data_IF_502249937014
#
_entry.id   IF_502249937014
#
_cell.length_a   1.000
_cell.length_b   1.000
_cell.length_c   1.000
_cell.angle_alpha   90.00
_cell.angle_beta   90.00
_cell.angle_gamma   90.00
#
_symmetry.space_group_name_H-M   'P 1'
#
loop_
_entity.id
_entity.type
_entity.pdbx_description
1 polymer ?
#
# COMPACT_ATOMS: atom_id res chain seq x y z
N UNK A 1 4.88 12.06 16.81
CA UNK A 1 3.83 12.93 16.22
C UNK A 1 3.17 11.62 14.81
N UNK A 2 1.83 11.56 14.80
CA UNK A 2 1.28 10.44 13.96
C UNK A 2 1.11 10.37 12.86
N UNK A 3 2.10 9.47 12.07
CA UNK A 3 1.93 9.64 10.85
C UNK A 3 0.94 9.32 9.96
N UNK A 4 -0.61 9.05 10.52
CA UNK A 4 -1.81 9.55 9.80
C UNK A 4 -2.27 11.32 9.55
N UNK A 5 -1.59 11.98 10.46
CA UNK A 5 -1.25 13.55 10.25
C UNK A 5 -0.98 13.74 8.55
N UNK A 6 -0.13 13.33 8.59
CA UNK A 6 0.30 13.70 7.05
C UNK A 6 -0.25 13.26 5.94
N UNK A 7 -0.46 11.88 5.88
CA UNK A 7 -1.73 11.44 4.99
C UNK A 7 -2.21 12.24 4.06
N UNK A 8 -3.26 13.07 4.56
CA UNK A 8 -4.07 14.00 4.01
C UNK A 8 -3.40 14.76 3.17
N UNK A 9 -2.05 15.14 3.49
CA UNK A 9 -0.90 16.20 2.52
C UNK A 9 -0.87 15.39 1.27
N UNK A 10 -0.27 14.04 1.37
CA UNK A 10 -0.41 13.05 0.09
C UNK A 10 -1.41 13.43 -0.94
N UNK A 11 -2.66 13.07 -0.34
CA UNK A 11 -3.96 13.34 -1.11
C UNK A 11 -4.13 14.25 -2.43
N UNK A 12 -3.29 15.24 -1.62
CA UNK A 12 -3.33 16.69 -2.66
C UNK A 12 -2.70 16.91 -4.40
N UNK A 13 -1.95 15.45 -4.23
CA UNK A 13 -1.18 15.06 -5.72
C UNK A 13 -2.78 14.40 -6.52
N UNK A 14 -3.34 14.40 -5.74
CA UNK A 14 -4.28 13.34 -6.63
C UNK A 14 -5.33 14.17 -7.13
N UNK A 15 -5.39 14.22 -8.69
CA UNK A 15 -6.46 14.71 -9.20
C UNK A 15 -7.00 13.58 -10.49
N UNK A 16 -8.45 13.58 -10.30
CA UNK A 16 -9.28 12.69 -11.17
C UNK A 16 -8.47 11.74 -11.61
N UNK A 17 -8.41 10.96 -10.12
CA UNK A 17 -7.51 9.57 -10.35
C UNK A 17 -6.06 9.52 -11.24
N UNK A 18 -5.20 11.00 -11.89
CA UNK A 18 -4.01 10.55 -11.81
C UNK A 18 -3.59 11.48 -10.12
N UNK A 19 -2.20 10.82 -9.98
CA UNK A 19 -0.96 11.13 -8.93
C UNK A 19 -0.04 12.07 -10.09
N UNK A 20 -0.38 13.10 -9.08
CA UNK A 20 1.06 14.27 -9.49
C UNK A 20 2.35 14.51 -8.57
N UNK A 21 3.24 14.24 -8.35
CA UNK A 21 4.20 14.47 -6.91
C UNK A 21 4.69 15.55 -7.22
N UNK A 22 4.09 16.14 -8.38
CA UNK A 22 4.79 17.73 -8.63
C UNK A 22 4.08 19.04 -7.70
N UNK A 23 2.61 18.32 -6.60
CA UNK A 23 1.84 19.67 -6.29
C UNK A 23 2.53 19.47 -4.88
N UNK A 24 3.43 18.29 -4.18
CA UNK A 24 3.73 18.30 -2.85
C UNK A 24 5.29 18.82 -2.76
N UNK A 25 5.81 19.44 -3.91
CA UNK A 25 7.32 19.91 -4.20
C UNK A 25 7.46 21.36 -2.91
N UNK A 26 6.46 22.16 -2.58
CA UNK A 26 6.38 23.28 -1.97
C UNK A 26 5.41 22.77 -0.11
N UNK A 27 5.40 21.54 0.00
CA UNK A 27 5.18 21.13 1.02
C UNK A 27 6.27 20.92 1.99
N UNK A 28 6.07 21.69 3.36
CA UNK A 28 7.57 21.78 4.54
C UNK A 28 8.04 20.22 4.22
N UNK A 29 7.55 19.14 4.13
CA UNK A 29 7.57 17.90 4.61
C UNK A 29 7.66 16.95 3.54
N UNK A 30 8.58 17.95 2.37
CA UNK A 30 8.21 17.01 0.85
C UNK A 30 8.83 15.89 1.08
N UNK A 31 10.03 15.69 1.25
CA UNK A 31 11.33 14.71 1.14
C UNK A 31 10.36 13.53 2.19
N UNK A 32 9.93 13.43 3.42
CA UNK A 32 9.31 12.59 4.32
C UNK A 32 8.23 11.94 3.57
N UNK A 33 7.42 12.89 2.81
CA UNK A 33 5.75 12.21 1.75
C UNK A 33 6.74 11.47 0.51
N UNK A 34 7.56 12.23 0.22
CA UNK A 34 8.15 11.43 -1.28
C UNK A 34 8.59 10.12 -0.59
N UNK A 35 9.58 9.91 0.28
CA UNK A 35 9.93 8.62 1.10
C UNK A 35 9.05 7.85 0.95
N UNK A 36 8.27 7.94 2.08
CA UNK A 36 7.54 6.93 2.71
C UNK A 36 5.82 7.31 2.82
N UNK A 37 5.36 8.31 1.94
CA UNK A 37 3.91 8.19 1.32
C UNK A 37 3.50 8.02 0.13
N UNK A 38 4.28 8.84 -0.87
CA UNK A 38 4.35 9.08 -2.15
C UNK A 38 4.33 7.84 -3.49
N UNK A 39 6.08 7.76 -2.76
CA UNK A 39 6.91 6.66 -3.77
C UNK A 39 6.22 5.53 -4.36
N UNK A 40 4.92 5.02 -4.01
CA UNK A 40 4.10 3.82 -4.37
C UNK A 40 3.17 4.14 -5.27
N UNK A 41 2.96 5.48 -5.15
CA UNK A 41 1.77 6.41 -6.22
C UNK A 41 2.25 6.83 -7.67
N UNK A 42 3.49 6.65 -7.36
CA UNK A 42 4.88 7.04 -8.71
C UNK A 42 3.97 6.19 -9.87
N UNK A 43 3.99 4.39 -9.09
CA UNK A 43 3.65 3.76 -10.70
C UNK A 43 2.75 4.21 -10.71
N UNK A 44 2.12 5.01 -10.84
CA UNK A 44 0.47 5.26 -11.60
C UNK A 44 0.87 6.66 -12.79
N UNK A 45 2.39 7.29 -12.83
CA UNK A 45 2.25 8.23 -13.55
C UNK A 45 3.54 8.15 -14.25
N UNK A 46 3.55 9.03 -15.67
CA UNK A 46 4.37 8.73 -16.49
C UNK A 46 5.31 7.86 -15.99
N UNK A 47 5.87 7.16 -17.29
CA UNK A 47 7.44 6.46 -17.10
C UNK A 47 7.59 5.63 -15.47
N UNK A 48 6.55 5.34 -14.81
CA UNK A 48 6.42 5.02 -13.37
C UNK A 48 7.50 5.87 -12.18
N UNK A 49 7.24 7.05 -12.78
CA UNK A 49 7.92 8.21 -11.70
C UNK A 49 8.91 7.80 -11.85
N UNK A 50 9.96 7.06 -12.74
CA UNK A 50 11.64 6.42 -12.43
C UNK A 50 12.36 8.24 -13.12
N UNK A 51 12.06 9.03 -13.59
CA UNK A 51 12.56 9.96 -14.08
C UNK A 51 12.59 10.85 -12.83
N UNK A 52 11.84 11.04 -11.71
CA UNK A 52 11.59 12.01 -10.68
C UNK A 52 12.37 11.21 -9.57
N UNK A 53 12.17 10.31 -9.63
CA UNK A 53 12.86 9.43 -8.10
C UNK A 53 14.26 9.39 -8.71
N UNK A 54 14.69 9.26 -9.78
CA UNK A 54 16.63 9.30 -9.86
C UNK A 54 16.74 10.78 -9.18
N UNK A 55 15.81 11.64 -9.74
CA UNK A 55 16.75 13.13 -9.39
C UNK A 55 16.53 13.47 -8.12
N UNK A 56 15.20 12.67 -7.60
CA UNK A 56 15.03 13.36 -6.35
C UNK A 56 15.11 13.02 -5.24
N UNK A 57 15.10 11.43 -4.97
CA UNK A 57 15.05 9.93 -4.29
C UNK A 57 15.97 9.15 -4.72
N UNK A 58 17.29 8.85 -5.38
CA UNK A 58 17.92 7.85 -6.00
C UNK A 58 18.28 6.71 -5.17
N UNK A 59 18.01 7.74 -3.98
CA UNK A 59 19.03 6.43 -2.92
C UNK A 59 17.94 5.85 -1.45
N UNK A 60 16.73 6.01 -2.19
CA UNK A 60 15.08 5.78 -1.13
C UNK A 60 15.30 4.17 -1.22
N UNK A 61 14.60 4.03 0.08
CA UNK A 61 14.52 2.17 -0.05
C UNK A 61 13.80 1.86 -1.22
N UNK A 62 12.64 2.59 -1.38
CA UNK A 62 11.69 1.94 -2.37
C UNK A 62 12.12 2.10 -3.98
N UNK A 63 13.50 2.91 -4.00
CA UNK A 63 13.72 2.99 -5.18
C UNK A 63 13.69 1.25 -6.40
N UNK A 64 14.56 0.70 -5.82
CA UNK A 64 14.89 -0.32 -6.21
C UNK A 64 13.61 -1.19 -6.93
N UNK A 65 12.10 -1.14 -5.40
CA UNK A 65 11.14 -1.82 -5.98
C UNK A 65 10.50 -0.86 -7.03
N UNK A 66 10.56 0.36 -7.06
CA UNK A 66 9.41 0.81 -8.12
C UNK A 66 10.73 0.28 -9.40
N UNK A 67 11.86 0.58 -9.68
CA UNK A 67 12.35 0.01 -10.70
C UNK A 67 11.82 -1.40 -11.48
N UNK A 68 11.66 -2.16 -10.35
CA UNK A 68 10.81 -3.69 -10.70
C UNK A 68 9.36 -3.60 -11.08
N UNK A 69 8.60 -2.79 -10.23
CA UNK A 69 7.10 -2.38 -11.01
C UNK A 69 6.99 -1.65 -12.31
N UNK A 70 8.70 -0.73 -12.43
CA UNK A 70 8.36 -0.34 -14.46
C UNK A 70 8.85 -1.36 -15.21
N UNK A 71 9.12 -2.26 -15.00
CA UNK A 71 9.93 -3.31 -15.61
C UNK A 71 9.04 -4.25 -15.68
N UNK A 72 7.87 -4.25 -15.35
CA UNK A 72 6.55 -5.36 -15.42
C UNK A 72 5.56 -4.47 -16.64
N UNK A 73 5.81 -3.14 -16.78
CA UNK A 73 5.07 -2.47 -17.59
C UNK A 73 5.62 -2.56 -18.95
N UNK A 74 7.22 -1.83 -18.79
CA UNK A 74 7.87 -1.61 -20.27
C UNK A 74 9.53 -1.51 -19.69
N UNK A 75 10.26 -2.21 -21.20
CA UNK A 75 11.38 -2.20 -21.22
C UNK A 75 12.37 -1.44 -20.18
N UNK A 76 13.19 -1.53 -19.56
CA UNK A 76 14.32 -0.61 -18.73
C UNK A 76 15.38 -0.29 -19.87
N UNK A 77 15.48 1.05 -19.49
CA UNK A 77 17.02 1.27 -20.60
C UNK A 77 18.07 0.86 -19.91
N UNK A 78 19.37 0.87 -20.12
CA UNK A 78 20.66 0.35 -19.75
C UNK A 78 20.91 1.34 -17.97
N UNK A 79 20.68 2.64 -18.24
CA UNK A 79 20.82 3.21 -16.78
C UNK A 79 19.59 2.50 -16.06
N UNK A 80 18.90 2.67 -16.38
CA UNK A 80 18.11 1.91 -14.98
C UNK A 80 18.17 0.50 -14.73
N UNK A 81 18.91 -0.63 -15.72
CA UNK A 81 19.30 -1.52 -15.47
C UNK A 81 20.34 -1.29 -14.27
N UNK A 82 21.33 -0.48 -14.60
CA UNK A 82 22.42 -0.51 -13.64
C UNK A 82 22.18 0.45 -12.34
N UNK A 83 21.10 0.97 -12.38
CA UNK A 83 20.61 1.44 -11.11
C UNK A 83 19.99 0.59 -10.44
N UNK A 84 19.30 -0.50 -11.31
CA UNK A 84 18.69 -1.31 -10.04
C UNK A 84 19.36 -2.41 -9.32
N UNK A 85 20.93 -3.02 -10.57
CA UNK A 85 21.51 -3.73 -10.51
C UNK A 85 22.56 -3.21 -8.97
N UNK A 86 22.26 -1.87 -8.52
CA UNK A 86 23.24 -1.28 -7.63
C UNK A 86 22.59 -1.13 -6.22
N UNK A 87 20.96 -0.61 -7.11
CA UNK A 87 20.51 -0.11 -5.70
C UNK A 87 19.62 -1.66 -4.88
N UNK A 88 19.47 -2.36 -5.32
CA UNK A 88 18.64 -3.19 -4.82
C UNK A 88 19.76 -3.81 -3.96
N UNK A 89 20.68 -4.86 -4.42
CA UNK A 89 21.21 -5.28 -3.56
C UNK A 89 21.52 -4.80 -2.23
N UNK A 90 22.26 -2.98 -2.53
CA UNK A 90 22.54 -2.16 -1.45
C UNK A 90 21.34 -2.21 -0.16
N UNK A 91 20.38 -2.15 -0.61
CA UNK A 91 19.05 -2.00 -0.11
C UNK A 91 18.97 -3.19 1.07
N UNK A 92 18.64 -4.62 0.28
CA UNK A 92 18.41 -5.61 0.73
C UNK A 92 19.80 -5.99 1.78
N UNK A 93 21.31 -5.34 1.46
CA UNK A 93 21.90 -5.61 2.66
C UNK A 93 21.90 -4.83 4.23
N UNK A 94 21.34 -3.59 3.96
CA UNK A 94 20.58 -2.70 4.68
C UNK A 94 19.91 -3.16 5.69
N UNK A 95 18.96 -3.88 4.98
CA UNK A 95 17.98 -4.61 5.45
C UNK A 95 18.58 -5.82 6.34
N UNK A 96 19.67 -6.66 5.85
CA UNK A 96 20.27 -7.46 6.43
C UNK A 96 20.63 -7.14 7.58
N UNK A 97 21.45 -6.25 7.55
CA UNK A 97 22.08 -5.54 8.66
C UNK A 97 20.71 -5.56 9.99
N UNK A 98 20.22 -5.47 9.75
CA UNK A 98 18.48 -5.27 11.12
C UNK A 98 19.09 -6.48 12.02
N UNK A 99 19.00 -5.98 13.07
CA UNK A 99 18.18 -7.32 13.92
C UNK A 99 16.53 -8.10 13.43
N UNK A 100 16.26 -7.59 13.19
CA UNK A 100 14.69 -7.75 12.68
C UNK A 100 14.99 -9.14 11.39
N UNK A 101 15.20 -8.26 10.55
CA UNK A 101 15.78 -9.14 9.44
C UNK A 101 16.04 -10.13 10.11
N UNK A 102 17.46 -10.38 10.44
CA UNK A 102 17.64 -11.74 10.84
C UNK A 102 17.11 -12.72 11.48
N UNK A 103 16.28 -12.48 12.72
CA UNK A 103 14.92 -13.09 13.18
C UNK A 103 13.70 -13.29 12.26
N UNK A 104 13.86 -12.68 11.21
CA UNK A 104 12.79 -13.37 10.21
C UNK A 104 12.98 -14.25 9.42
N UNK A 105 14.70 -14.11 8.93
CA UNK A 105 15.29 -14.75 7.86
C UNK A 105 15.16 -16.29 8.64
N UNK A 106 15.15 -16.23 9.52
CA UNK A 106 15.54 -17.44 10.51
C UNK A 106 14.05 -18.12 10.20
N UNK A 107 12.89 -17.49 10.70
CA UNK A 107 11.88 -18.19 11.20
C UNK A 107 11.04 -18.19 9.32
N UNK A 108 11.51 -17.53 8.29
CA UNK A 108 10.97 -17.57 6.87
C UNK A 108 12.21 -17.62 5.67
N UNK A 109 13.20 -18.74 5.93
CA UNK A 109 13.84 -19.68 5.38
C UNK A 109 13.61 -19.43 3.67
N UNK A 110 12.28 -19.53 3.12
CA UNK A 110 12.35 -19.67 1.99
C UNK A 110 11.85 -18.37 1.13
N UNK A 111 11.33 -17.39 1.85
CA UNK A 111 11.56 -15.78 1.78
C UNK A 111 12.78 -15.42 1.24
N UNK A 112 13.85 -15.33 2.29
CA UNK A 112 15.14 -15.13 2.24
C UNK A 112 15.73 -15.60 1.14
N UNK A 113 15.84 -17.34 0.83
CA UNK A 113 16.13 -17.58 -0.56
C UNK A 113 15.98 -16.91 -1.51
N UNK A 114 14.42 -16.81 -1.91
CA UNK A 114 14.24 -16.10 -2.59
C UNK A 114 14.59 -14.75 -2.89
N UNK A 115 14.66 -14.15 -1.88
CA UNK A 115 14.82 -12.71 -2.07
C UNK A 115 16.62 -12.38 -2.58
N UNK A 116 17.50 -13.61 -2.26
CA UNK A 116 18.55 -13.35 -2.36
C UNK A 116 18.77 -14.18 -3.19
N UNK A 117 18.66 -15.03 -4.08
CA UNK A 117 19.15 -15.41 -5.14
C UNK A 117 18.31 -14.99 -6.80
N UNK A 118 16.87 -13.97 -6.79
CA UNK A 118 16.64 -13.69 -8.04
C UNK A 118 16.49 -11.81 -7.71
N UNK A 119 17.33 -10.96 -7.29
CA UNK A 119 16.79 -9.59 -6.77
C UNK A 119 16.46 -8.89 -8.01
N UNK A 120 17.00 -8.80 -8.93
CA UNK A 120 16.96 -8.39 -10.39
C UNK A 120 15.91 -7.86 -11.39
N UNK A 121 15.11 -9.31 -11.28
CA UNK A 121 14.53 -10.15 -11.59
C UNK A 121 13.13 -10.36 -11.38
N UNK A 122 12.77 -10.09 -10.02
CA UNK A 122 12.39 -11.10 -9.40
C UNK A 122 10.71 -10.72 -9.77
N UNK A 123 10.05 -9.47 -9.59
CA UNK A 123 8.88 -9.67 -10.14
C UNK A 123 8.34 -9.46 -11.89
N UNK A 124 9.60 -9.88 -12.55
CA UNK A 124 9.43 -10.36 -14.10
C UNK A 124 10.11 -12.01 -14.25
N UNK A 125 10.74 -12.95 -13.71
CA UNK A 125 10.52 -13.64 -13.73
C UNK A 125 8.93 -14.92 -13.96
N UNK A 126 8.78 -15.16 -14.89
CA UNK A 126 7.69 -16.06 -15.32
C UNK A 126 7.47 -17.47 -14.50
N UNK A 127 8.38 -18.03 -13.76
CA UNK A 127 8.48 -19.10 -13.17
C UNK A 127 7.40 -18.96 -12.19
N UNK A 128 6.59 -19.56 -12.07
CA UNK A 128 5.44 -20.23 -10.83
C UNK A 128 6.09 -20.44 -9.49
N UNK A 129 5.90 -19.58 -8.85
CA UNK A 129 6.80 -19.71 -7.45
C UNK A 129 5.87 -20.95 -6.55
N UNK A 130 6.56 -22.05 -6.01
CA UNK A 130 6.35 -23.12 -4.87
C UNK A 130 4.89 -22.63 -4.49
N UNK A 131 4.14 -23.38 -3.83
CA UNK A 131 3.43 -23.02 -3.35
C UNK A 131 3.96 -22.36 -1.60
N UNK A 132 4.88 -23.40 -1.06
CA UNK A 132 5.26 -23.31 -0.24
C UNK A 132 6.13 -21.83 0.26
N UNK A 133 6.82 -21.57 -0.79
CA UNK A 133 7.23 -19.74 -1.20
C UNK A 133 6.10 -18.78 -0.34
N UNK A 134 4.88 -18.95 -1.30
CA UNK A 134 3.81 -18.27 -1.53
C UNK A 134 2.94 -17.93 0.02
N UNK A 135 2.93 -19.69 0.85
CA UNK A 135 2.17 -19.95 1.82
C UNK A 135 3.60 -18.89 3.25
N UNK A 136 4.44 -19.12 2.89
CA UNK A 136 5.32 -18.58 3.67
C UNK A 136 5.30 -17.18 3.66
N UNK A 137 5.27 -16.92 2.50
CA UNK A 137 4.85 -15.31 2.39
C UNK A 137 3.72 -14.61 2.80
N UNK A 138 2.55 -15.52 2.95
CA UNK A 138 1.61 -15.32 3.71
C UNK A 138 1.89 -14.85 4.99
N UNK A 139 2.61 -15.91 5.66
CA UNK A 139 2.65 -16.18 7.01
C UNK A 139 4.31 -14.79 7.40
N UNK A 140 4.71 -14.56 6.41
CA UNK A 140 5.97 -13.23 6.89
C UNK A 140 5.00 -12.11 6.87
N UNK A 141 4.15 -11.43 5.74
CA UNK A 141 3.40 -10.70 5.94
C UNK A 141 2.63 -10.53 7.11
N UNK A 142 1.73 -11.60 7.66
CA UNK A 142 0.78 -11.79 8.67
C UNK A 142 1.69 -11.43 10.15
N UNK A 143 2.75 -12.27 10.41
CA UNK A 143 3.23 -11.96 11.24
C UNK A 143 4.23 -10.23 11.46
N UNK A 144 4.72 -9.46 10.11
CA UNK A 144 4.72 -8.17 10.50
C UNK A 144 3.72 -7.74 10.73
N UNK A 145 2.44 -8.01 10.33
CA UNK A 145 1.20 -7.34 10.44
C UNK A 145 0.63 -7.77 12.35
N UNK A 146 1.10 -8.24 12.84
CA UNK A 146 1.12 -9.33 14.11
C UNK A 146 0.69 -10.03 14.24
N UNK A 147 0.51 -10.89 13.68
CA UNK A 147 -0.03 -12.37 13.64
C UNK A 147 -1.55 -12.19 13.68
N UNK A 148 -2.53 -11.32 13.32
CA UNK A 148 -3.86 -11.81 13.78
C UNK A 148 -4.14 -11.51 15.00
N UNK A 149 -3.20 -11.53 16.31
CA UNK A 149 -4.08 -11.44 17.52
C UNK A 149 -4.42 -10.30 17.95
N UNK A 150 -5.71 -9.50 17.55
CA UNK A 150 -6.17 -8.47 18.32
C UNK A 150 -7.30 -9.43 19.29
N UNK A 151 -6.90 -8.51 20.39
CA UNK A 151 -8.41 -8.21 21.51
C UNK A 151 -9.66 -7.91 20.51
N UNK A 152 -10.75 -8.39 20.70
CA UNK A 152 -11.80 -7.97 20.74
C UNK A 152 -12.18 -6.77 22.00
N UNK A 153 -11.78 -5.17 21.52
CA UNK A 153 -12.49 -4.30 22.67
C UNK A 153 -13.68 -4.28 22.65
N UNK A 154 -14.59 -4.39 23.97
CA UNK A 154 -15.74 -4.24 23.23
C UNK A 154 -16.38 -3.20 23.09
N UNK A 155 -17.74 -2.77 22.64
CA UNK A 155 -18.32 -1.49 21.85
C UNK A 155 -17.89 -0.51 23.21
N UNK A 156 -17.29 0.45 22.89
CA UNK A 156 -17.68 2.20 23.64
C UNK A 156 -18.80 2.72 23.25
N UNK A 157 -19.81 3.19 24.06
CA UNK A 157 -20.87 3.66 23.74
C UNK A 157 -21.00 4.61 22.57
N UNK A 158 -20.02 4.99 22.26
CA UNK A 158 -20.00 6.18 21.11
C UNK A 158 -19.40 5.31 19.52
N UNK A 159 -18.95 4.25 19.91
CA UNK A 159 -18.61 3.64 18.69
C UNK A 159 -18.69 2.20 18.41
N UNK A 160 -20.34 2.32 17.55
CA UNK A 160 -20.96 0.80 17.54
C UNK A 160 -20.18 -0.59 16.50
N UNK A 161 -19.11 -0.09 16.26
CA UNK A 161 -18.15 -1.28 15.89
C UNK A 161 -17.05 -2.08 16.57
N UNK A 162 -16.80 -3.08 16.79
CA UNK A 162 -16.02 -3.52 17.86
C UNK A 162 -14.15 -2.76 17.80
N UNK A 163 -13.39 -1.66 17.52
CA UNK A 163 -12.21 -1.38 17.62
C UNK A 163 -11.53 -2.84 17.95
N UNK A 164 -11.30 -3.05 16.91
CA UNK A 164 -9.79 -4.66 16.99
C UNK A 164 -8.55 -3.55 17.57
N UNK A 165 -7.87 -3.57 18.51
CA UNK A 165 -7.08 -3.72 19.25
C UNK A 165 -5.85 -4.35 19.20
N UNK A 166 -4.81 -4.22 18.93
CA UNK A 166 -3.81 -5.04 19.08
C UNK A 166 -3.07 -4.93 20.37
N UNK A 167 -3.15 -6.55 21.38
CA UNK A 167 -2.15 -6.55 22.36
C UNK A 167 -1.58 -6.09 22.80
N UNK A 168 -1.60 -5.03 23.78
CA UNK A 168 -0.59 -4.69 24.29
C UNK A 168 1.06 -5.38 23.97
N UNK A 169 0.85 -6.88 24.42
CA UNK A 169 1.86 -7.37 24.25
C UNK A 169 2.84 -7.94 23.19
N UNK A 170 2.09 -7.62 21.90
CA UNK A 170 2.83 -7.56 20.32
C UNK A 170 3.21 -6.38 19.43
N UNK A 171 3.17 -5.13 20.57
CA UNK A 171 3.05 -3.56 19.89
C UNK A 171 4.61 -4.04 19.69
N UNK A 172 5.50 -5.04 20.03
CA UNK A 172 6.69 -5.12 19.01
C UNK A 172 6.91 -5.30 17.44
N UNK A 173 7.32 -4.44 17.07
CA UNK A 173 7.71 -4.18 15.48
C UNK A 173 7.07 -4.13 14.19
N UNK A 174 5.40 -4.05 14.51
CA UNK A 174 4.83 -3.59 13.04
C UNK A 174 5.52 -2.31 12.60
N UNK A 175 5.20 -1.29 13.37
CA UNK A 175 5.81 0.06 12.54
C UNK A 175 7.13 0.13 12.38
N UNK A 176 8.12 -0.73 12.93
CA UNK A 176 9.33 -0.90 12.90
C UNK A 176 9.80 -1.74 11.70
N UNK A 177 9.16 -2.49 11.25
CA UNK A 177 9.49 -3.23 9.97
C UNK A 177 8.69 -2.76 8.64
N UNK A 178 8.16 -1.63 9.09
CA UNK A 178 7.93 -0.81 7.99
C UNK A 178 8.80 0.27 7.27
N UNK A 179 9.78 0.37 8.55
CA UNK A 179 10.87 2.00 8.40
C UNK A 179 12.19 0.69 8.42
N UNK A 180 12.28 -0.44 8.64
CA UNK A 180 13.40 -1.25 8.10
C UNK A 180 13.58 -1.92 7.56
N UNK A 181 12.47 -2.56 6.69
CA UNK A 181 12.36 -3.69 5.79
C UNK A 181 11.68 -3.56 5.04
N UNK A 182 11.60 -2.28 4.35
CA UNK A 182 10.54 -2.27 3.24
C UNK A 182 10.33 -2.58 1.74
N UNK A 183 11.97 -2.89 1.47
CA UNK A 183 12.27 -3.35 0.48
C UNK A 183 11.66 -4.56 -0.17
N UNK A 184 12.04 -5.59 1.56
CA UNK A 184 11.45 -6.89 1.51
C UNK A 184 9.73 -6.93 1.52
N UNK A 185 9.38 -6.51 2.22
CA UNK A 185 7.99 -6.30 2.33
C UNK A 185 7.04 -5.98 1.29
N UNK A 186 7.90 -4.85 0.33
CA UNK A 186 6.77 -4.78 -1.04
C UNK A 186 7.36 -5.97 -1.76
N UNK A 187 8.19 -6.13 -2.16
CA UNK A 187 8.81 -7.68 -2.93
C UNK A 187 7.83 -8.43 -2.65
N UNK A 188 7.95 -8.91 -1.33
CA UNK A 188 7.18 -10.19 -0.95
C UNK A 188 5.06 -9.83 -1.18
N UNK A 189 5.19 -8.87 -1.21
CA UNK A 189 3.92 -8.20 -1.04
C UNK A 189 3.16 -8.29 -2.76
N UNK A 190 4.22 -8.18 -3.46
CA UNK A 190 4.00 -7.90 -5.01
C UNK A 190 4.13 -9.12 -5.37
N UNK A 191 4.71 -10.36 -5.05
CA UNK A 191 4.40 -12.10 -5.25
C UNK A 191 3.40 -12.47 -4.80
N UNK A 192 2.81 -11.68 -3.95
CA UNK A 192 1.84 -12.02 -3.31
C UNK A 192 0.43 -12.15 -3.85
N UNK A 193 0.25 -10.42 -4.31
CA UNK A 193 -0.37 -9.65 -5.33
C UNK A 193 -0.47 -10.55 -6.58
N UNK A 194 0.45 -10.98 -7.48
CA UNK A 194 0.17 -11.73 -8.63
C UNK A 194 0.37 -12.73 -8.63
N UNK A 195 -0.04 -13.44 -7.58
CA UNK A 195 -0.12 -15.38 -7.35
C UNK A 195 -1.59 -15.33 -6.68
N UNK A 196 -1.81 -15.04 -5.93
CA UNK A 196 -2.45 -14.96 -4.43
C UNK A 196 -3.39 -13.58 -3.98
N UNK A 197 -3.70 -13.01 -5.41
CA UNK A 197 -4.27 -11.67 -5.14
C UNK A 197 -5.73 -11.11 -3.69
N UNK A 198 -6.46 -12.59 -3.38
CA UNK A 198 -7.62 -12.48 -2.73
C UNK A 198 -7.17 -13.26 -1.30
N UNK A 199 -5.31 -13.58 -0.92
CA UNK A 199 -5.42 -14.15 0.36
C UNK A 199 -5.81 -13.35 1.40
N UNK A 200 -6.45 -14.28 2.82
CA UNK A 200 -7.01 -13.74 3.94
C UNK A 200 -6.25 -12.69 4.51
N UNK A 201 -4.71 -12.59 4.34
CA UNK A 201 -3.77 -11.57 4.95
C UNK A 201 -3.83 -9.97 4.49
N UNK A 202 -4.25 -9.85 3.14
CA UNK A 202 -4.43 -9.01 2.39
C UNK A 202 -6.24 -7.94 2.69
N UNK A 203 -7.27 -8.87 3.16
CA UNK A 203 -8.19 -8.41 3.47
C UNK A 203 -8.12 -7.54 5.16
N UNK A 204 -7.24 -8.71 5.72
CA UNK A 204 -6.71 -8.01 6.90
C UNK A 204 -6.16 -6.91 7.05
N UNK A 205 -5.19 -6.30 6.27
CA UNK A 205 -4.15 -5.19 5.88
C UNK A 205 -5.07 -4.21 5.39
N UNK A 206 -6.39 -4.30 4.97
CA UNK A 206 -7.26 -3.55 4.03
C UNK A 206 -7.67 -2.81 5.22
N UNK A 207 -8.65 -3.43 6.21
CA UNK A 207 -9.50 -3.30 7.28
C UNK A 207 -8.43 -3.08 9.21
N UNK A 208 -7.34 -3.37 8.93
CA UNK A 208 -6.77 -2.90 10.14
C UNK A 208 -6.36 -1.85 9.98
N UNK A 209 -6.53 -1.16 11.55
CA UNK A 209 -6.22 -0.20 11.63
C UNK A 209 -4.33 0.12 12.52
N UNK A 210 -3.01 0.53 11.62
CA UNK A 210 -1.85 0.71 11.98
C UNK A 210 -1.50 1.74 12.73
N UNK A 211 -1.04 1.91 13.85
CA UNK A 211 -0.08 2.73 14.36
C UNK A 211 1.30 3.36 13.09
N UNK A 212 0.92 4.42 12.58
CA UNK A 212 2.41 4.69 11.76
C UNK A 212 3.00 5.93 12.19
N UNK A 213 4.48 5.82 12.31
CA UNK A 213 5.27 7.01 12.71
C UNK A 213 5.09 7.80 10.64
N UNK A 214 5.96 8.86 10.58
CA UNK A 214 6.10 10.09 9.48
C UNK A 214 6.59 8.79 8.68
N UNK A 215 7.30 8.28 8.72
CA UNK A 215 8.70 7.64 7.96
C UNK A 215 8.17 6.54 7.83
N UNK A 216 7.13 6.25 8.63
CA UNK A 216 6.75 4.31 7.98
C UNK A 216 6.24 4.06 6.60
N UNK A 217 6.29 3.14 6.00
CA UNK A 217 6.02 3.51 4.64
C UNK A 217 4.22 2.21 4.49
N UNK A 218 3.88 1.80 6.12
CA UNK A 218 3.16 1.20 5.90
C UNK A 218 1.58 1.64 5.25
N UNK A 219 0.79 2.85 5.56
CA UNK A 219 0.08 3.52 4.82
C UNK A 219 0.09 3.97 3.50
N UNK A 220 1.10 3.40 2.98
CA UNK A 220 1.92 3.68 1.54
C UNK A 220 1.44 2.17 0.76
N UNK A 221 1.55 1.34 1.77
CA UNK A 221 1.77 -0.23 1.27
C UNK A 221 0.20 -0.48 1.41
N UNK A 222 -0.11 -0.44 2.79
CA UNK A 222 -1.63 -0.51 2.94
C UNK A 222 -2.60 0.12 2.29
N UNK A 223 -2.59 1.02 1.51
CA UNK A 223 -3.49 1.58 0.50
C UNK A 223 -2.89 0.96 -0.67
N UNK A 224 -1.87 0.12 -1.44
CA UNK A 224 -1.34 -0.56 -2.25
C UNK A 224 -2.16 -1.62 -2.24
N UNK A 225 -2.09 -2.35 -1.13
CA UNK A 225 -2.83 -3.91 -0.77
C UNK A 225 -4.52 -3.67 -1.19
N UNK A 226 -5.12 -2.10 -0.42
CA UNK A 226 -6.14 -2.56 -0.32
C UNK A 226 -6.83 -1.88 -2.10
N UNK A 227 -5.97 -1.29 -2.84
CA UNK A 227 -6.46 -1.37 -4.65
C UNK A 227 -6.22 -2.64 -5.14
N UNK A 228 -5.28 -2.92 -5.34
CA UNK A 228 -5.27 -4.56 -5.62
C UNK A 228 -6.42 -5.34 -5.36
N UNK A 229 -6.46 -5.23 -3.57
CA UNK A 229 -7.64 -6.50 -3.49
C UNK A 229 -8.79 -6.19 -3.83
N UNK A 230 -9.29 -4.63 -4.35
CA UNK A 230 -10.28 -4.56 -4.84
C UNK A 230 -10.32 -4.57 -6.52
N UNK A 231 -9.41 -4.16 -7.03
CA UNK A 231 -9.29 -4.67 -8.56
C UNK A 231 -9.15 -6.23 -8.52
N UNK A 232 -9.15 -7.09 -7.62
CA UNK A 232 -9.53 -9.00 -7.94
C UNK A 232 -10.52 -9.34 -6.89
N UNK A 233 -11.49 -8.77 -6.35
CA UNK A 233 -12.26 -9.08 -5.85
C UNK A 233 -13.62 -8.94 -6.62
N UNK A 234 -14.77 -9.70 -6.27
CA UNK A 234 -15.71 -9.03 -7.12
C UNK A 234 -17.06 -7.91 -6.63
N UNK A 235 -17.74 -7.47 -6.98
CA UNK A 235 -18.31 -6.33 -6.49
C UNK A 235 -19.11 -6.20 -4.97
N UNK A 236 -19.34 -7.69 -4.55
CA UNK A 236 -19.95 -8.11 -3.07
C UNK A 236 -19.04 -8.29 -2.12
N UNK A 237 -18.25 -8.86 -2.56
CA UNK A 237 -17.06 -8.95 -1.61
C UNK A 237 -16.52 -7.71 -1.41
N UNK A 238 -16.41 -6.87 -2.38
CA UNK A 238 -15.23 -5.75 -2.38
C UNK A 238 -16.35 -4.67 -1.27
N UNK A 239 -18.13 -4.48 -1.45
CA UNK A 239 -18.79 -3.90 -0.64
C UNK A 239 -18.65 -4.07 0.80
N UNK A 240 -18.81 -5.68 0.93
CA UNK A 240 -18.36 -5.76 2.80
C UNK A 240 -17.63 -5.38 3.10
N UNK A 241 -15.84 -5.63 2.63
CA UNK A 241 -15.01 -4.95 2.74
C UNK A 241 -14.85 -3.57 3.42
N UNK A 242 -15.36 -2.71 2.07
CA UNK A 242 -15.04 -1.45 2.01
C UNK A 242 -15.89 -0.76 3.61
N UNK A 243 -17.52 -1.48 4.14
CA UNK A 243 -17.87 -0.81 5.47
C UNK A 243 -17.03 -0.80 6.60
N UNK A 244 -15.31 -2.29 6.58
CA UNK A 244 -14.85 -1.85 7.52
C UNK A 244 -13.48 -1.74 7.56
N UNK A 245 -13.24 -0.79 6.19
CA UNK A 245 -12.44 0.46 5.89
C UNK A 245 -11.68 1.52 6.53
N UNK A 246 -10.96 1.99 7.36
CA UNK A 246 -10.81 2.99 7.75
C UNK A 246 -11.06 4.09 6.66
N UNK A 247 -11.34 5.37 7.46
CA UNK A 247 -11.43 6.43 6.16
C UNK A 247 -10.63 7.20 5.50
N UNK A 248 -9.24 7.15 5.90
CA UNK A 248 -7.95 7.59 5.02
C UNK A 248 -8.38 6.39 3.65
N UNK A 249 -8.23 5.61 3.58
CA UNK A 249 -8.15 4.42 2.90
C UNK A 249 -9.67 4.57 1.99
N UNK A 250 -10.36 4.75 2.61
CA UNK A 250 -11.86 4.65 1.87
C UNK A 250 -11.21 6.24 0.80
N UNK A 251 -11.11 7.14 1.36
CA UNK A 251 -10.36 8.56 0.69
C UNK A 251 -9.52 8.30 -0.05
N UNK A 252 -8.57 7.82 -0.12
CA UNK A 252 -7.82 7.00 -1.19
C UNK A 252 -8.15 6.47 -2.27
N UNK A 253 -8.72 5.55 -1.91
CA UNK A 253 -9.23 4.87 -3.08
C UNK A 253 -10.25 5.28 -3.67
N UNK A 254 -10.81 6.37 -3.13
CA UNK A 254 -12.30 7.80 -4.04
C UNK A 254 -11.78 8.05 -4.58
N UNK A 255 -10.25 8.58 -4.50
CA UNK A 255 -9.31 9.34 -5.38
C UNK A 255 -8.76 8.69 -6.39
N UNK A 256 -8.64 7.59 -5.74
CA UNK A 256 -7.83 6.50 -7.37
C UNK A 256 -8.87 6.14 -8.29
N UNK A 257 -10.11 5.98 -8.14
CA UNK A 257 -10.83 5.49 -8.75
C UNK A 257 -11.93 6.50 -9.40
N UNK A 258 -11.36 7.46 -8.83
CA UNK A 258 -12.40 8.68 -9.31
C UNK A 258 -12.18 9.32 -10.75
N UNK A 259 -11.52 8.72 -11.90
CA UNK A 259 -11.03 8.84 -13.32
C UNK A 259 -12.12 8.98 -14.40
N UNK A 260 -12.07 10.47 -14.36
CA UNK A 260 -12.98 10.70 -15.48
C UNK A 260 -13.04 9.92 -16.68
N UNK A 261 -11.77 9.13 -17.31
CA UNK A 261 -11.86 8.07 -18.41
C UNK A 261 -12.19 6.80 -17.77
N UNK A 262 -12.21 6.71 -16.98
CA UNK A 262 -12.37 5.59 -16.11
C UNK A 262 -13.92 4.91 -15.71
N UNK A 263 -14.77 6.06 -16.29
CA UNK A 263 -16.62 5.97 -16.36
C UNK A 263 -16.86 5.50 -17.78
N UNK A 264 -16.16 4.73 -18.48
CA UNK A 264 -16.29 3.91 -19.02
C UNK A 264 -16.20 2.14 -18.51
N UNK A 265 -16.13 2.11 -17.92
CA UNK A 265 -15.81 0.67 -17.51
C UNK A 265 -16.95 0.52 -16.09
N UNK A 266 -18.48 -0.14 -16.52
CA UNK A 266 -19.16 -0.12 -15.36
C UNK A 266 -19.03 -1.13 -13.98
N UNK A 267 -17.91 -1.64 -14.07
CA UNK A 267 -17.38 -2.04 -13.04
C UNK A 267 -16.72 -1.31 -12.19
N UNK A 268 -15.93 -0.45 -12.45
CA UNK A 268 -15.12 1.04 -11.93
C UNK A 268 -15.98 2.26 -11.37
N UNK A 269 -17.18 2.41 -12.16
CA UNK A 269 -18.03 3.32 -11.49
C UNK A 269 -18.82 2.15 -10.51
N UNK A 270 -18.90 1.16 -10.44
CA UNK A 270 -19.89 0.87 -9.34
C UNK A 270 -18.85 0.90 -8.20
N UNK A 271 -18.15 0.29 -8.00
CA UNK A 271 -16.57 0.65 -7.30
C UNK A 271 -16.56 2.19 -6.20
N UNK A 272 -16.59 2.38 -7.75
CA UNK A 272 -16.32 4.37 -6.87
C UNK A 272 -17.63 4.92 -6.11
N UNK A 273 -18.95 4.00 -6.43
CA UNK A 273 -20.23 4.52 -5.96
C UNK A 273 -20.46 3.33 -4.73
N UNK A 274 -19.94 2.51 -4.60
CA UNK A 274 -19.33 1.31 -3.44
C UNK A 274 -18.97 2.37 -2.13
N UNK A 275 -17.80 3.00 -3.08
CA UNK A 275 -16.16 3.66 -2.06
C UNK A 275 -17.09 4.90 -1.25
N UNK A 276 -17.79 6.18 -2.05
CA UNK A 276 -18.75 7.07 -1.68
C UNK A 276 -19.69 6.52 -0.50
N UNK A 277 -20.15 5.64 -0.58
CA UNK A 277 -21.29 5.27 -0.30
C UNK A 277 -20.85 4.62 1.27
N UNK A 278 -19.50 4.13 1.40
CA UNK A 278 -18.97 3.24 2.53
C UNK A 278 -18.35 4.49 3.03
N UNK A 279 -17.92 5.78 2.18
CA UNK A 279 -17.57 7.13 3.35
C UNK A 279 -18.39 7.59 3.79
N UNK A 280 -19.74 7.85 2.92
CA UNK A 280 -20.74 8.47 4.23
C UNK A 280 -21.62 7.79 5.06
N UNK A 281 -21.55 6.79 5.16
CA UNK A 281 -21.37 5.52 6.54
C UNK A 281 -20.58 5.40 7.87
N UNK A 282 -19.29 5.79 6.82
CA UNK A 282 -17.59 6.03 8.03
C UNK A 282 -18.45 6.53 9.29
N UNK A 283 -17.86 6.16 10.44
CA UNK A 283 -17.71 7.11 11.34
C UNK A 283 -16.42 8.40 11.58
N UNK A 284 -16.98 9.31 12.47
CA UNK A 284 -15.71 10.28 12.01
C UNK A 284 -14.30 9.68 12.57
N UNK A 285 -13.01 10.63 11.69
CA UNK A 285 -12.09 10.45 12.18
C UNK A 285 -11.39 11.61 12.39
N UNK A 286 -10.72 11.80 13.64
CA UNK A 286 -9.73 12.54 13.81
C UNK A 286 -9.12 13.23 13.28
N UNK A 287 -8.38 12.84 11.98
CA UNK A 287 -7.32 13.45 10.93
C UNK A 287 -8.01 13.98 9.60
N UNK A 288 -9.22 13.30 9.23
CA UNK A 288 -10.02 13.54 8.22
C UNK A 288 -11.62 14.04 8.33
N UNK A 289 -12.16 14.87 8.15
CA UNK A 289 -13.59 15.87 8.24
C UNK A 289 -14.02 15.34 6.79
N UNK A 290 -15.13 13.83 7.72
CA UNK A 290 -16.14 13.55 6.32
C UNK A 290 -16.70 14.46 5.36
N UNK A 291 -17.06 15.09 6.03
CA UNK A 291 -17.75 16.49 5.13
C UNK A 291 -17.14 17.05 4.05
N UNK A 292 -15.83 17.28 4.24
CA UNK A 292 -14.71 18.16 3.13
C UNK A 292 -14.52 17.11 2.56
N UNK A 293 -14.28 15.77 3.00
CA UNK A 293 -14.09 14.53 2.41
C UNK A 293 -15.16 14.44 1.35
N UNK A 294 -16.07 14.30 1.67
CA UNK A 294 -17.29 14.46 0.47
C UNK A 294 -17.67 15.53 -0.17
N UNK A 295 -17.36 16.81 0.33
CA UNK A 295 -17.44 17.97 -0.76
C UNK A 295 -16.44 17.79 -1.71
N UNK A 296 -15.04 17.36 -1.82
CA UNK A 296 -13.97 17.08 -2.48
C UNK A 296 -14.24 16.17 -3.61
N UNK A 297 -15.21 15.20 -3.07
CA UNK A 297 -15.51 13.80 -4.24
C UNK A 297 -16.82 14.26 -5.04
N UNK A 298 -16.59 14.36 -6.00
CA UNK A 298 -17.87 14.70 -7.39
C UNK A 298 -18.66 13.02 -7.67
N UNK A 299 -19.56 13.02 -7.26
CA UNK A 299 -20.36 11.65 -7.75
C UNK A 299 -20.71 11.35 -9.25
N UNK A 300 -20.64 10.21 -9.52
CA UNK A 300 -20.48 10.13 -10.99
C UNK A 300 -22.01 10.31 -11.69
N UNK A 301 -22.51 11.15 -12.86
CA UNK A 301 -24.26 11.16 -13.06
C UNK A 301 -24.28 9.91 -12.63
N UNK A 302 -25.54 9.57 -12.40
CA UNK A 302 -26.48 8.18 -11.88
C UNK A 302 -27.00 8.44 -13.68
N UNK A 303 -26.42 7.73 -14.80
CA UNK A 303 -27.03 7.17 -15.55
C UNK A 303 -28.77 6.68 -15.28
N UNK A 304 -29.36 7.36 -14.96
CA UNK A 304 -31.10 6.87 -15.26
C UNK A 304 -31.03 6.07 -16.38
N UNK A 305 -31.35 4.72 -16.36
CA UNK A 305 -31.47 3.42 -16.89
C UNK A 305 -33.06 3.87 -17.21
N UNK A 306 -33.52 4.36 -17.85
CA UNK A 306 -35.19 4.58 -18.22
C UNK A 306 -35.35 3.39 -19.04
#
# INVERSE_FOLDING_TARGET
MCGLCIEPVSFKAWQQGQFDITRLENEPMFDTLLHAHAMTELTTTADGGLAYVARHAPDAALAPWLLLQAQQHFPLSAFQHQWLNKSFPRQLAEEQASALYQALSADFPLVHAWLTHHPATILCDHSTPSNALLDECEAFISTLCGGFWYEYSPPHPDNYFPAMQLTNAHQYSAGEAFEQLPLSLFVVTDLLLTHRPTCAVFQFVATMEFAASFESYVLAWRRRVAYHLLCSLDITHSSTLLSAMDMSVLYYLALRFSSTEANQYERQATLYTAIVNAIKHAGENDSLDKNAVLASLSLPPVQDKR
#
